data_IF_548949310147
#
_entry.id   IF_548949310147
#
_cell.length_a   1.000
_cell.length_b   1.000
_cell.length_c   1.000
_cell.angle_alpha   90.00
_cell.angle_beta   90.00
_cell.angle_gamma   90.00
#
_symmetry.space_group_name_H-M   'P 1'
#
loop_
_entity.id
_entity.type
_entity.pdbx_description
1 polymer ?
#
# COMPACT_ATOMS: atom_id res chain seq x y z
N UNK A 1 -9.58 -78.77 -9.10
CA UNK A 1 -10.01 -77.78 -9.01
C UNK A 1 -9.15 -76.72 -8.14
N UNK A 2 -8.12 -75.92 -8.96
CA UNK A 2 -7.40 -74.92 -8.51
C UNK A 2 -8.06 -73.53 -8.02
N UNK A 3 -8.07 -73.16 -6.34
CA UNK A 3 -8.46 -72.25 -6.18
C UNK A 3 -7.30 -70.98 -6.61
N UNK A 4 -7.70 -69.95 -7.45
CA UNK A 4 -6.51 -69.29 -7.75
C UNK A 4 -7.14 -67.99 -6.63
N UNK A 5 -6.13 -67.64 -5.77
CA UNK A 5 -6.12 -66.73 -4.55
C UNK A 5 -5.63 -65.61 -5.31
N UNK A 6 -6.81 -64.60 -5.21
CA UNK A 6 -6.73 -63.18 -6.01
C UNK A 6 -6.07 -62.22 -4.74
N UNK A 7 -5.08 -61.64 -5.13
CA UNK A 7 -4.27 -60.96 -4.03
C UNK A 7 -4.91 -59.49 -3.98
N UNK A 8 -4.77 -58.71 -2.79
CA UNK A 8 -5.48 -57.69 -2.47
C UNK A 8 -4.32 -56.46 -3.18
N UNK A 9 -5.26 -55.32 -4.04
CA UNK A 9 -4.56 -54.30 -4.40
C UNK A 9 -4.59 -53.47 -3.53
N UNK A 10 -3.35 -52.98 -3.12
CA UNK A 10 -3.40 -51.91 -2.25
C UNK A 10 -3.14 -50.47 -2.71
N UNK A 11 -4.31 -49.96 -2.25
CA UNK A 11 -5.43 -48.52 -2.41
C UNK A 11 -3.57 -47.82 -2.18
N UNK A 12 -3.19 -47.30 -2.90
CA UNK A 12 -2.56 -45.79 -2.84
C UNK A 12 -3.04 -44.80 -2.17
N UNK A 13 -2.67 -44.60 -0.56
CA UNK A 13 -3.09 -43.64 0.21
C UNK A 13 -2.59 -42.55 -0.27
N UNK A 14 -3.44 -41.92 -1.06
CA UNK A 14 -3.24 -40.13 -1.08
C UNK A 14 -3.92 -39.25 -0.03
N UNK A 15 -2.36 -39.33 0.72
CA UNK A 15 -2.51 -38.82 2.24
C UNK A 15 -2.09 -37.35 1.38
N UNK A 16 -3.15 -36.68 1.82
CA UNK A 16 -3.00 -34.49 1.80
C UNK A 16 -2.19 -34.43 2.76
N UNK A 17 -0.72 -33.90 2.75
CA UNK A 17 0.18 -33.80 3.58
C UNK A 17 0.83 -32.80 2.88
N UNK A 18 -0.23 -31.88 2.69
CA UNK A 18 0.57 -30.13 2.41
C UNK A 18 2.27 -30.23 2.56
N UNK A 19 2.79 -30.33 1.49
CA UNK A 19 4.31 -30.70 1.66
C UNK A 19 5.00 -29.29 2.31
N UNK A 20 6.18 -29.83 2.95
CA UNK A 20 6.90 -29.06 4.18
C UNK A 20 7.08 -27.58 3.31
N UNK A 21 7.28 -27.82 1.95
CA UNK A 21 8.16 -26.56 1.08
C UNK A 21 6.75 -25.37 1.16
N UNK A 22 5.60 -26.45 0.23
CA UNK A 22 4.03 -25.59 0.21
C UNK A 22 3.83 -24.53 1.67
N UNK A 23 3.97 -25.03 2.94
CA UNK A 23 4.35 -24.46 3.82
C UNK A 23 4.97 -23.19 4.09
N UNK A 24 6.87 -23.75 3.68
CA UNK A 24 7.81 -22.28 3.77
C UNK A 24 7.43 -21.71 2.59
N UNK A 25 6.61 -21.61 1.47
CA UNK A 25 6.25 -20.78 0.44
C UNK A 25 5.20 -19.99 0.90
N UNK A 26 4.08 -20.70 1.44
CA UNK A 26 2.89 -19.42 2.36
C UNK A 26 3.48 -18.58 3.47
N UNK A 27 4.44 -18.98 4.19
CA UNK A 27 4.46 -18.17 4.97
C UNK A 27 5.99 -17.16 4.73
N UNK A 28 6.19 -17.35 3.40
CA UNK A 28 7.75 -16.37 2.27
C UNK A 28 6.91 -15.63 2.00
N UNK A 29 5.34 -15.82 1.34
CA UNK A 29 4.39 -15.17 0.85
C UNK A 29 3.57 -13.63 1.84
N UNK A 30 3.55 -14.47 2.57
CA UNK A 30 2.74 -13.91 3.91
C UNK A 30 3.66 -12.63 4.45
N UNK A 31 5.32 -12.90 4.61
CA UNK A 31 6.02 -12.04 4.91
C UNK A 31 6.26 -10.68 3.78
N UNK A 32 6.12 -11.26 2.74
CA UNK A 32 6.24 -10.45 1.39
C UNK A 32 4.82 -9.07 1.43
N UNK A 33 3.37 -10.25 2.22
CA UNK A 33 2.50 -9.21 1.74
C UNK A 33 2.38 -8.05 3.43
N UNK A 34 2.74 -8.71 4.42
CA UNK A 34 3.08 -7.88 5.09
C UNK A 34 4.06 -7.04 4.90
N UNK A 35 5.50 -7.02 4.83
CA UNK A 35 6.39 -6.22 4.01
C UNK A 35 5.58 -4.89 3.15
N UNK A 36 5.27 -5.24 1.67
CA UNK A 36 4.42 -4.65 1.13
C UNK A 36 3.59 -3.27 1.93
N UNK A 37 2.87 -4.19 2.86
CA UNK A 37 1.39 -3.36 3.49
C UNK A 37 2.26 -2.40 4.51
N UNK A 38 3.39 -2.65 5.27
CA UNK A 38 4.23 -1.58 5.97
C UNK A 38 4.53 -0.30 4.92
N UNK A 39 5.34 -0.58 3.79
CA UNK A 39 5.84 -0.13 3.20
C UNK A 39 4.95 0.79 2.96
N UNK A 40 3.82 0.62 2.43
CA UNK A 40 2.97 1.73 1.73
C UNK A 40 2.34 2.27 2.87
N UNK A 41 1.95 1.84 4.27
CA UNK A 41 1.50 2.84 5.35
C UNK A 41 2.53 3.73 5.54
N UNK A 42 3.94 3.55 5.75
CA UNK A 42 4.84 4.40 5.46
C UNK A 42 4.74 5.47 4.47
N UNK A 43 4.47 4.98 3.00
CA UNK A 43 4.66 6.00 2.25
C UNK A 43 3.43 6.92 2.14
N UNK A 44 2.17 6.35 2.67
CA UNK A 44 0.98 7.26 2.68
C UNK A 44 1.50 8.09 3.87
N UNK A 45 1.37 7.88 4.91
CA UNK A 45 2.33 8.66 6.35
C UNK A 45 3.06 9.42 6.00
N UNK A 46 4.12 9.64 5.17
CA UNK A 46 4.86 10.42 4.42
C UNK A 46 4.34 11.38 3.50
N UNK A 47 3.40 11.18 2.71
CA UNK A 47 3.01 11.87 1.65
C UNK A 47 1.50 12.67 2.73
N UNK A 48 1.47 12.36 3.80
CA UNK A 48 0.04 13.26 4.28
C UNK A 48 0.69 14.30 5.73
N UNK A 49 2.12 14.07 5.84
CA UNK A 49 3.03 15.03 6.89
C UNK A 49 3.64 15.76 5.67
N UNK A 50 3.91 15.23 4.77
CA UNK A 50 4.59 16.49 3.70
C UNK A 50 3.20 17.72 3.01
N UNK A 51 2.27 16.87 2.60
CA UNK A 51 1.18 17.88 2.10
C UNK A 51 0.55 18.85 3.42
N UNK A 52 -0.05 18.36 4.35
CA UNK A 52 0.32 19.26 5.45
C UNK A 52 1.10 19.87 6.13
N UNK A 53 2.18 19.96 6.06
CA UNK A 53 3.49 20.53 6.18
C UNK A 53 3.60 21.86 4.99
N UNK A 54 3.19 20.95 3.53
CA UNK A 54 2.89 22.47 2.76
C UNK A 54 1.62 23.35 2.66
N UNK A 55 0.75 22.66 3.46
CA UNK A 55 -0.52 23.49 3.92
C UNK A 55 -0.41 24.71 5.07
N UNK A 56 0.34 24.38 5.86
CA UNK A 56 0.55 25.12 6.90
C UNK A 56 1.63 26.09 6.28
N UNK A 57 2.83 25.81 5.50
CA UNK A 57 3.96 26.52 4.81
C UNK A 57 2.92 28.26 3.93
N UNK A 58 2.20 27.66 3.31
CA UNK A 58 0.91 28.28 2.25
C UNK A 58 0.53 29.16 3.41
N UNK A 59 -0.15 28.51 4.49
CA UNK A 59 -1.30 29.57 5.23
C UNK A 59 0.17 30.66 5.91
N UNK A 60 1.20 30.11 6.72
CA UNK A 60 1.87 30.89 7.27
C UNK A 60 2.84 31.91 6.28
N UNK A 61 2.42 31.65 4.97
CA UNK A 61 3.40 32.62 3.89
C UNK A 61 1.81 33.75 3.88
N UNK A 62 1.18 33.21 3.03
CA UNK A 62 -0.31 34.23 3.12
C UNK A 62 -0.51 35.03 3.84
N UNK A 63 -0.69 35.05 5.75
CA UNK A 63 -0.70 35.52 6.84
C UNK A 63 0.24 36.59 6.76
N UNK A 64 1.95 35.87 5.97
CA UNK A 64 3.15 37.33 5.72
C UNK A 64 3.05 37.69 4.36
N UNK A 65 2.26 37.22 4.08
CA UNK A 65 2.10 38.31 2.22
C UNK A 65 2.23 39.60 2.91
N UNK A 66 3.09 40.59 2.24
CA UNK A 66 2.42 42.06 2.32
C UNK A 66 1.19 42.12 1.24
N UNK A 67 0.99 43.67 1.39
CA UNK A 67 -0.72 43.97 0.64
C UNK A 67 -0.08 43.95 -0.66
N UNK A 68 1.21 44.33 -1.29
CA UNK A 68 1.82 44.48 -2.63
C UNK A 68 1.26 43.23 -3.42
N UNK A 69 2.29 42.25 -3.03
CA UNK A 69 1.93 40.65 -3.11
C UNK A 69 0.64 40.31 -3.30
N UNK A 70 0.23 40.41 -2.14
CA UNK A 70 -1.66 40.03 -2.55
C UNK A 70 -2.86 40.75 -3.33
N UNK A 71 -2.19 42.13 -3.76
CA UNK A 71 -2.39 42.98 -4.45
C UNK A 71 -1.81 42.45 -6.24
N UNK A 72 -0.88 42.08 -6.35
CA UNK A 72 -0.13 41.29 -7.39
C UNK A 72 -0.55 39.78 -7.88
N UNK A 73 -0.82 39.44 -7.24
CA UNK A 73 -1.80 38.24 -7.31
C UNK A 73 -3.25 38.10 -7.68
N UNK A 74 -3.49 39.08 -6.62
CA UNK A 74 -5.17 39.44 -7.04
C UNK A 74 -5.30 40.61 -8.85
N UNK A 75 -6.42 39.96 -9.75
CA UNK A 75 -6.55 40.23 -10.72
C UNK A 75 -7.29 41.61 -10.60
N UNK A 76 -7.28 42.75 -9.64
CA UNK A 76 -7.50 43.73 -9.70
C UNK A 76 -6.68 44.33 -9.90
N UNK A 77 -7.16 44.97 -11.50
CA UNK A 77 -6.71 46.16 -12.46
C UNK A 77 -7.17 47.65 -11.10
N UNK A 78 -6.09 48.57 -10.76
CA UNK A 78 -6.19 49.60 -10.49
C UNK A 78 -7.48 50.81 -11.25
N UNK A 79 -7.05 50.49 -12.62
CA UNK A 79 -7.54 51.10 -13.62
C UNK A 79 -9.03 50.97 -13.85
N UNK A 80 -10.02 49.86 -13.61
CA UNK A 80 -10.98 49.49 -13.57
C UNK A 80 -11.84 50.15 -12.30
N UNK A 81 -11.57 51.04 -11.49
CA UNK A 81 -12.10 51.48 -10.49
C UNK A 81 -11.66 53.08 -9.96
N UNK A 82 -11.58 53.48 -11.28
CA UNK A 82 -11.64 54.83 -11.56
C UNK A 82 -12.03 55.99 -12.41
#
# INVERSE_FOLDING_TARGET
>A
MAKKKQKPTAKKVQDDKLSLGDLLNEDILMKLKNTKDELKAVEQRKQEEELERQREERRLREKNKSFEELLGESNLNWSDFK
#
